data_IF_788660946593
#
_entry.id   IF_788660946593
#
_cell.length_a   1.000
_cell.length_b   1.000
_cell.length_c   1.000
_cell.angle_alpha   90.00
_cell.angle_beta   90.00
_cell.angle_gamma   90.00
#
_symmetry.space_group_name_H-M   'P 1'
#
loop_
_entity.id
_entity.type
_entity.pdbx_description
1 polymer ?
#
# COMPACT_ATOMS: atom_id res chain seq x y z
N UNK A 1 12.40 -6.10 -44.55
CA UNK A 1 11.54 -6.00 -43.91
C UNK A 1 11.69 -5.99 -42.38
N UNK A 2 11.49 -5.42 -41.66
CA UNK A 2 11.97 -5.84 -40.11
C UNK A 2 10.49 -5.25 -39.30
N UNK A 3 10.11 -5.95 -38.86
CA UNK A 3 8.83 -6.20 -38.29
C UNK A 3 8.97 -5.27 -36.58
N UNK A 4 8.34 -4.36 -36.04
CA UNK A 4 8.57 -3.59 -35.03
C UNK A 4 8.43 -4.66 -33.88
N UNK A 5 9.65 -4.75 -33.43
CA UNK A 5 9.26 -5.86 -32.02
C UNK A 5 8.63 -5.24 -30.92
N UNK A 6 7.09 -5.42 -30.80
CA UNK A 6 6.43 -5.10 -29.46
C UNK A 6 6.94 -4.92 -28.35
N UNK A 7 7.35 -3.77 -27.78
CA UNK A 7 8.01 -3.06 -26.46
C UNK A 7 7.12 -3.64 -25.92
N UNK A 8 7.24 -4.35 -25.12
CA UNK A 8 6.42 -4.67 -23.42
C UNK A 8 6.29 -4.12 -22.68
N UNK A 9 5.33 -2.98 -22.53
CA UNK A 9 4.82 -1.87 -21.58
C UNK A 9 5.60 -2.61 -20.44
N UNK A 10 7.26 -1.54 -19.93
CA UNK A 10 8.15 -1.53 -19.16
C UNK A 10 7.41 -1.55 -17.31
N UNK A 11 6.47 -1.91 -17.32
CA UNK A 11 5.72 -2.08 -15.91
C UNK A 11 6.44 -3.75 -15.75
N UNK A 12 6.94 -3.52 -14.39
CA UNK A 12 7.26 -4.33 -13.53
C UNK A 12 5.82 -5.37 -12.99
N UNK A 13 5.78 -6.58 -13.15
CA UNK A 13 5.04 -7.06 -13.01
C UNK A 13 4.30 -7.27 -11.12
N UNK A 14 3.24 -7.35 -11.12
CA UNK A 14 3.29 -6.92 -9.54
C UNK A 14 3.45 -8.42 -8.92
N UNK A 15 3.90 -8.24 -7.85
CA UNK A 15 4.12 -9.26 -7.05
C UNK A 15 3.04 -8.89 -5.63
N UNK A 16 2.21 -10.04 -5.45
CA UNK A 16 1.48 -10.93 -4.63
C UNK A 16 1.79 -10.89 -3.51
N UNK A 17 1.48 -10.16 -2.38
CA UNK A 17 1.78 -10.49 -0.83
C UNK A 17 0.32 -10.64 -0.03
N UNK A 18 0.64 -11.87 0.77
CA UNK A 18 -0.54 -11.68 1.98
C UNK A 18 -0.08 -11.17 3.25
N UNK A 19 -0.46 -10.04 3.98
CA UNK A 19 -0.06 -9.35 4.79
C UNK A 19 -1.17 -9.92 6.05
N UNK A 20 -2.55 -9.76 6.07
CA UNK A 20 -3.59 -10.27 6.80
C UNK A 20 -4.06 -8.16 7.88
N UNK A 21 -4.04 -8.82 8.86
CA UNK A 21 -4.79 -7.89 9.29
C UNK A 21 -4.21 -6.44 9.68
N UNK A 22 -2.96 -6.15 9.94
CA UNK A 22 -2.36 -5.24 9.72
C UNK A 22 -1.48 -4.20 8.58
N UNK A 23 -2.62 -4.80 7.91
CA UNK A 23 -2.76 -4.57 6.25
C UNK A 23 -3.40 -2.68 6.49
N UNK A 24 -4.55 -3.16 7.26
CA UNK A 24 -5.23 -2.23 7.06
C UNK A 24 -5.01 -0.86 8.49
N UNK A 25 -4.19 -1.08 9.11
CA UNK A 25 -3.91 -0.32 10.08
C UNK A 25 -2.48 0.84 9.71
N UNK A 26 -1.99 0.12 8.71
CA UNK A 26 -1.07 0.43 7.51
C UNK A 26 -1.53 1.42 6.37
N UNK A 27 -2.72 0.89 5.71
CA UNK A 27 -3.19 1.82 4.88
C UNK A 27 -3.52 3.11 5.61
N UNK A 28 -4.32 2.89 6.83
CA UNK A 28 -4.62 3.72 8.28
C UNK A 28 -3.72 5.03 8.10
N UNK A 29 -2.60 4.46 8.54
CA UNK A 29 -1.52 5.40 8.99
C UNK A 29 -0.58 6.43 7.81
N UNK A 30 -0.58 5.65 6.42
CA UNK A 30 -0.40 6.15 5.50
C UNK A 30 -1.52 7.50 4.94
N UNK A 31 -3.00 6.99 4.90
CA UNK A 31 -3.72 7.82 4.74
C UNK A 31 -3.99 9.07 5.64
N UNK A 32 -3.54 8.72 7.03
CA UNK A 32 -3.58 9.73 8.02
C UNK A 32 -2.36 11.04 8.23
N UNK A 33 -1.27 10.53 7.46
CA UNK A 33 0.12 11.08 7.25
C UNK A 33 -0.04 11.74 6.27
N UNK A 34 -0.75 11.40 4.92
CA UNK A 34 -0.81 11.92 3.82
C UNK A 34 0.64 12.20 3.19
N UNK A 35 0.95 13.28 2.21
CA UNK A 35 2.31 12.95 1.30
C UNK A 35 3.24 12.70 2.43
N UNK A 36 3.34 12.64 3.77
CA UNK A 36 4.36 12.83 4.95
C UNK A 36 5.04 11.53 4.91
N UNK A 37 4.25 10.41 4.44
CA UNK A 37 4.71 9.05 4.57
C UNK A 37 5.68 8.51 3.83
N UNK A 38 5.99 9.58 2.81
CA UNK A 38 7.08 9.45 1.98
C UNK A 38 7.23 10.60 1.08
N UNK A 39 8.60 10.42 0.29
CA UNK A 39 9.15 11.88 -0.44
C UNK A 39 8.55 12.48 -1.32
N UNK A 40 7.57 11.25 -2.45
CA UNK A 40 7.27 11.68 -3.63
C UNK A 40 5.26 12.11 -3.05
N UNK A 41 4.76 11.49 -2.22
CA UNK A 41 3.35 11.25 -1.87
C UNK A 41 2.71 10.20 -1.59
N UNK A 42 2.08 9.74 -0.67
CA UNK A 42 0.65 8.90 -0.56
C UNK A 42 0.33 7.36 -0.82
N UNK A 43 1.63 7.25 -1.62
CA UNK A 43 1.20 5.73 -2.39
C UNK A 43 2.00 4.42 -1.39
N UNK A 44 0.70 3.67 -1.09
CA UNK A 44 1.62 2.49 -0.38
C UNK A 44 3.05 1.51 -0.75
N UNK A 45 2.96 1.35 -2.00
CA UNK A 45 3.75 1.06 -3.29
C UNK A 45 5.04 1.80 -3.31
N UNK A 46 5.26 2.89 -2.83
CA UNK A 46 5.79 3.98 -2.79
C UNK A 46 6.76 3.96 -1.53
N UNK A 47 5.38 3.69 -0.46
CA UNK A 47 6.74 3.76 1.17
C UNK A 47 7.30 2.02 1.29
N UNK A 48 6.71 1.04 0.57
CA UNK A 48 7.13 -0.38 0.49
C UNK A 48 8.31 0.01 -0.03
N UNK A 49 8.74 0.52 -1.33
CA UNK A 49 9.77 0.84 -2.06
C UNK A 49 10.93 1.22 -1.36
N UNK A 50 10.64 2.13 -0.95
CA UNK A 50 11.59 3.36 -0.06
C UNK A 50 12.19 2.71 1.42
N UNK A 51 10.93 1.55 1.85
CA UNK A 51 11.77 0.89 2.84
C UNK A 51 12.70 -0.67 2.34
N UNK A 52 12.15 -0.78 1.28
CA UNK A 52 13.08 -1.92 1.12
C UNK A 52 14.13 -1.69 0.20
N UNK A 53 14.29 -0.26 -0.43
CA UNK A 53 15.18 0.57 -0.84
C UNK A 53 16.51 0.92 0.50
N UNK A 54 16.11 1.17 1.78
CA UNK A 54 16.23 1.61 2.71
C UNK A 54 17.28 0.33 3.60
N UNK A 55 16.67 -0.82 3.53
CA UNK A 55 16.39 -2.11 4.05
C UNK A 55 17.99 -2.71 3.19
N UNK A 56 17.88 -2.70 2.21
CA UNK A 56 19.21 -2.64 0.70
C UNK A 56 20.17 -1.74 1.08
N UNK A 57 19.94 -0.73 1.94
CA UNK A 57 21.71 -0.07 2.00
C UNK A 57 21.93 0.97 0.35
N UNK A 58 20.74 1.19 -0.10
CA UNK A 58 21.23 1.53 -1.21
C UNK A 58 21.45 3.14 -1.10
N UNK A 59 22.57 3.72 -1.89
CA UNK A 59 22.92 4.96 -1.95
C UNK A 59 21.84 5.95 -2.21
N UNK A 60 21.69 6.90 -1.12
CA UNK A 60 20.61 7.89 -0.84
C UNK A 60 18.98 7.74 -0.25
N UNK A 61 18.72 6.11 -0.05
CA UNK A 61 17.88 5.77 0.69
C UNK A 61 17.99 6.16 2.20
N UNK A 62 16.23 6.46 2.29
CA UNK A 62 16.67 7.15 3.60
C UNK A 62 14.83 6.20 4.27
N UNK A 63 15.42 5.97 5.62
CA UNK A 63 13.81 4.96 6.24
C UNK A 63 12.73 6.01 6.24
N UNK A 64 11.74 5.40 5.94
CA UNK A 64 10.48 5.98 5.69
C UNK A 64 10.34 6.59 7.00
N UNK A 65 9.39 7.95 7.10
CA UNK A 65 9.09 8.21 8.60
C UNK A 65 7.40 7.35 8.82
N UNK A 66 8.17 7.07 10.39
CA UNK A 66 7.10 5.99 11.26
C UNK A 66 5.91 7.45 11.96
N UNK A 67 4.80 7.39 11.41
CA UNK A 67 3.55 7.83 11.96
C UNK A 67 4.21 8.13 13.57
N UNK A 68 3.40 9.49 14.20
CA UNK A 68 3.26 10.16 15.13
C UNK A 68 2.67 8.50 16.39
N UNK A 69 3.54 8.90 17.75
CA UNK A 69 2.83 7.88 18.58
C UNK A 69 1.66 8.31 19.24
N UNK A 70 1.03 9.19 19.06
CA UNK A 70 -0.34 10.22 19.61
C UNK A 70 -1.35 9.24 18.25
N UNK A 71 -0.91 9.63 17.57
CA UNK A 71 -1.86 9.03 16.10
C UNK A 71 -2.13 7.64 16.66
N UNK A 72 -1.60 6.71 17.43
CA UNK A 72 -1.67 4.95 17.52
C UNK A 72 -3.38 4.98 17.82
N UNK A 73 -4.30 5.84 18.55
CA UNK A 73 -5.50 5.23 18.65
C UNK A 73 -6.45 5.28 17.11
N UNK A 74 -5.92 6.81 16.46
CA UNK A 74 -6.49 6.96 15.12
C UNK A 74 -6.64 6.20 14.37
N UNK A 75 -4.83 5.26 14.15
CA UNK A 75 -4.67 4.64 13.46
C UNK A 75 -5.72 3.28 13.08
N UNK A 76 -5.66 2.77 14.68
CA UNK A 76 -6.36 1.58 14.84
C UNK A 76 -7.81 1.84 14.84
N UNK A 77 -8.44 2.93 15.11
CA UNK A 77 -9.63 3.16 15.00
C UNK A 77 -10.03 2.97 13.49
N UNK A 78 -9.59 4.17 12.65
CA UNK A 78 -9.45 3.56 10.69
C UNK A 78 -9.05 2.02 10.30
N UNK A 79 -8.01 2.07 10.96
CA UNK A 79 -7.75 0.55 10.29
C UNK A 79 -8.88 -0.72 10.57
N UNK A 80 -9.72 -0.54 11.37
CA UNK A 80 -11.14 -0.82 11.95
C UNK A 80 -12.09 -0.96 11.25
N UNK A 81 -11.85 0.59 11.13
CA UNK A 81 -13.07 0.84 9.69
C UNK A 81 -12.74 0.30 8.49
N UNK A 82 -11.70 0.23 7.60
CA UNK A 82 -11.46 -0.16 6.67
C UNK A 82 -11.46 -1.75 6.58
N UNK A 83 -11.01 -2.33 7.67
CA UNK A 83 -11.62 -3.79 7.73
C UNK A 83 -12.84 -4.15 7.41
N UNK A 84 -13.37 -3.11 8.35
CA UNK A 84 -15.13 -3.45 8.41
C UNK A 84 -15.71 -3.30 6.43
N UNK A 85 -15.38 -1.84 5.73
CA UNK A 85 -15.37 -1.63 4.65
C UNK A 85 -15.43 -2.79 3.50
N UNK A 86 -14.24 -3.08 3.88
CA UNK A 86 -13.61 -4.44 2.95
C UNK A 86 -14.36 -5.85 2.97
N UNK A 87 -14.50 -5.81 4.23
CA UNK A 87 -15.63 -7.15 4.15
C UNK A 87 -17.02 -7.06 4.04
N UNK A 88 -17.57 -5.97 4.19
CA UNK A 88 -19.00 -5.75 3.58
C UNK A 88 -18.78 -5.65 1.95
N UNK A 89 -17.61 -4.88 1.69
CA UNK A 89 -17.63 -4.98 -0.15
C UNK A 89 -17.49 -6.28 -0.39
N UNK A 90 -16.65 -6.76 0.14
CA UNK A 90 -16.32 -8.79 -0.14
C UNK A 90 -17.99 -9.50 -0.15
N UNK A 91 -19.32 -9.41 1.09
CA UNK A 91 -20.10 -10.01 1.26
C UNK A 91 -20.67 -9.40 0.05
N UNK A 92 -20.70 -7.86 -0.10
CA UNK A 92 -21.58 -7.56 -1.12
C UNK A 92 -21.80 -8.08 -2.80
N UNK A 93 -20.08 -8.72 -2.90
CA UNK A 93 -19.90 -8.94 -4.53
C UNK A 93 -19.99 -10.32 -4.50
N UNK A 94 -20.22 -11.27 -3.42
CA UNK A 94 -20.39 -12.81 -3.15
C UNK A 94 -21.85 -13.08 -3.03
N UNK A 95 -23.26 -11.53 -2.84
CA UNK A 95 -24.26 -11.95 -3.17
C UNK A 95 -24.53 -11.88 -4.80
N UNK A 96 -23.88 -10.67 -5.54
CA UNK A 96 -24.24 -10.48 -6.66
C UNK A 96 -23.81 -11.31 -7.41
N UNK A 97 -22.82 -12.72 -7.22
CA UNK A 97 -22.11 -13.67 -7.78
C UNK A 97 -22.95 -14.82 -7.91
N UNK A 98 -23.65 -14.98 -6.54
CA UNK A 98 -25.37 -16.08 -6.48
C UNK A 98 -26.33 -16.16 -7.46
N UNK A 99 -26.76 -15.00 -7.73
CA UNK A 99 -27.98 -14.42 -8.28
C UNK A 99 -27.73 -14.43 -9.77
#
# INVERSE_FOLDING_TARGET
MMTPGYLKDTHTPPRQVRIGDPWYEFQAALELMGGQAVGGGGERAENLREYIDWFLRKPGATMPKRPPADMAEQIRKRGAELKREAEAKAAARTRKKGA
#
